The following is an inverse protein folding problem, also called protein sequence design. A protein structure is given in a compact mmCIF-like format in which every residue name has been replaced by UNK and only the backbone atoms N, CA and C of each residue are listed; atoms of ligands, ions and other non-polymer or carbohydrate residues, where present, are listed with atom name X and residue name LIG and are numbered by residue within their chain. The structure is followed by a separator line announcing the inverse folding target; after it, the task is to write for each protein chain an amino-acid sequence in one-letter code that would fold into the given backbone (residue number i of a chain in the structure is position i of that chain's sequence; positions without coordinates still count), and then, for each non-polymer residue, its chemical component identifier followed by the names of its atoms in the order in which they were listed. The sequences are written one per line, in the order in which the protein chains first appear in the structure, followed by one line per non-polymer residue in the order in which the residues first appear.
data_IF_131308886845
#
_entry.id   IF_131308886845
#
_cell.length_a   1.000
_cell.length_b   1.000
_cell.length_c   1.000
_cell.angle_alpha   90.00
_cell.angle_beta   90.00
_cell.angle_gamma   90.00
#
_symmetry.space_group_name_H-M   'P 1'
#
loop_
_entity.id
_entity.type
_entity.pdbx_description
1 polymer ?
#
# COMPACT_ATOMS: atom_id res chain seq x y z
N UNK A 1 -3.21 9.94 -9.82
CA UNK A 1 -2.86 9.64 -8.47
C UNK A 1 -1.83 10.13 -8.40
N UNK A 2 -0.81 10.59 -7.79
CA UNK A 2 0.56 11.01 -7.90
C UNK A 2 1.14 9.88 -7.13
N UNK A 3 2.08 9.29 -7.34
CA UNK A 3 3.24 8.05 -6.54
C UNK A 3 4.79 8.57 -6.47
N UNK A 4 5.46 8.35 -5.61
CA UNK A 4 6.94 8.87 -5.92
C UNK A 4 7.68 7.43 -4.94
N UNK A 5 9.02 6.94 -5.24
CA UNK A 5 9.54 5.96 -4.43
C UNK A 5 11.09 5.77 -3.95
N UNK A 6 11.41 5.50 -3.17
CA UNK A 6 12.92 5.57 -3.16
C UNK A 6 13.26 3.78 -2.90
N UNK A 7 14.42 3.67 -3.66
CA UNK A 7 14.49 2.10 -4.13
C UNK A 7 15.85 1.81 -3.34
N UNK A 8 15.95 0.68 -2.53
CA UNK A 8 16.96 0.16 -1.67
C UNK A 8 17.67 -0.94 -2.87
N UNK A 9 18.94 -0.68 -3.30
CA UNK A 9 19.53 -1.91 -4.19
C UNK A 9 20.06 -2.76 -3.88
N UNK A 10 20.32 -2.82 -2.23
CA UNK A 10 20.84 -3.50 -1.30
C UNK A 10 20.07 -4.87 -1.18
N UNK A 11 19.16 -4.28 -0.88
CA UNK A 11 17.53 -5.80 -0.70
C UNK A 11 16.77 -6.02 -2.32
N UNK A 12 17.15 -4.94 -3.14
CA UNK A 12 16.12 -4.98 -4.51
C UNK A 12 14.77 -4.83 -4.24
N UNK A 13 14.48 -3.91 -3.10
CA UNK A 13 12.92 -3.75 -2.81
C UNK A 13 12.82 -2.07 -2.51
N UNK A 14 11.86 -1.64 -2.59
CA UNK A 14 11.68 -0.12 -2.19
C UNK A 14 12.13 -0.19 -0.84
N UNK A 15 12.42 1.25 -0.48
CA UNK A 15 12.89 1.50 1.29
C UNK A 15 11.28 2.27 1.18
N UNK A 16 10.63 3.14 0.31
CA UNK A 16 9.36 3.38 0.80
C UNK A 16 8.55 3.68 -0.57
N UNK A 17 7.43 3.67 -0.79
CA UNK A 17 6.67 4.33 -2.02
C UNK A 17 5.73 5.02 -1.18
N UNK A 18 5.27 6.58 -1.61
CA UNK A 18 4.27 7.17 -0.88
C UNK A 18 2.92 7.79 -2.09
N UNK A 19 2.07 7.54 -1.81
CA UNK A 19 0.53 7.89 -2.89
C UNK A 19 -0.13 9.19 -2.42
N UNK A 20 -0.20 9.58 -3.32
CA UNK A 20 -1.42 10.95 -2.99
C UNK A 20 -2.67 10.77 -3.42
N UNK A 21 -3.67 10.61 -2.87
CA UNK A 21 -4.93 9.94 -3.29
C UNK A 21 -5.96 11.13 -2.84
N UNK A 22 -6.51 11.61 -3.84
CA UNK A 22 -7.90 12.48 -3.69
C UNK A 22 -8.99 11.75 -3.93
N UNK A 23 -10.24 12.06 -3.59
CA UNK A 23 -11.89 12.25 -4.18
C UNK A 23 -11.47 11.82 -5.71
N UNK A 24 -11.26 13.06 -6.39
CA UNK A 24 -11.44 12.80 -7.74
C UNK A 24 -10.15 11.50 -8.63
N UNK A 25 -9.55 11.16 -7.79
CA UNK A 25 -8.41 9.55 -7.64
C UNK A 25 -9.36 8.43 -8.33
N UNK A 26 -10.85 8.34 -7.64
CA UNK A 26 -11.68 7.38 -8.06
C UNK A 26 -13.15 8.06 -8.26
N UNK A 27 -12.97 8.81 -8.94
CA UNK A 27 -14.44 9.57 -9.71
C UNK A 27 -14.07 8.75 -11.11
N UNK A 28 -14.99 8.18 -11.38
CA UNK A 28 -15.22 7.62 -12.57
C UNK A 28 -15.23 8.29 -14.18
N UNK A 29 -14.25 8.46 -14.84
CA UNK A 29 -14.97 9.43 -15.90
C UNK A 29 -16.52 9.02 -16.54
N UNK A 30 -16.94 8.46 -16.49
CA UNK A 30 -17.56 7.53 -17.32
C UNK A 30 -19.22 7.87 -17.11
N UNK A 31 -18.89 9.09 -16.59
CA UNK A 31 -20.29 10.20 -17.15
C UNK A 31 -20.32 10.99 -18.37
N UNK A 32 -19.12 10.85 -19.20
CA UNK A 32 -19.28 11.20 -20.54
C UNK A 32 -19.55 10.05 -21.37
N UNK A 33 -20.92 10.44 -22.16
CA UNK A 33 -21.67 9.54 -22.79
C UNK A 33 -21.13 8.83 -23.98
N UNK A 34 -19.78 10.05 -24.66
CA UNK A 34 -18.96 9.88 -25.75
C UNK A 34 -18.32 8.50 -25.39
N UNK A 35 -17.60 8.33 -24.24
CA UNK A 35 -16.10 7.32 -24.39
C UNK A 35 -16.51 5.63 -24.33
N UNK A 36 -15.78 5.47 -25.03
CA UNK A 36 -15.61 4.08 -25.61
C UNK A 36 -15.68 3.37 -24.04
N UNK A 37 -15.94 2.46 -24.29
CA UNK A 37 -15.85 1.60 -22.58
C UNK A 37 -15.10 0.99 -22.27
N UNK A 38 -13.56 1.12 -22.24
CA UNK A 38 -12.68 0.16 -22.33
C UNK A 38 -11.70 1.08 -21.27
N UNK A 39 -11.84 2.06 -20.17
CA UNK A 39 -10.93 2.52 -19.16
C UNK A 39 -10.29 1.52 -18.61
N UNK A 40 -8.90 2.50 -17.77
CA UNK A 40 -7.37 1.61 -17.31
C UNK A 40 -7.71 0.06 -17.19
N UNK A 41 -7.03 -0.97 -17.72
CA UNK A 41 -7.54 -2.33 -16.96
C UNK A 41 -6.16 -3.19 -16.36
N UNK A 42 -6.20 -3.31 -15.36
CA UNK A 42 -5.07 -4.21 -14.54
C UNK A 42 -4.81 -5.22 -15.21
N UNK A 43 -5.98 -6.25 -16.18
CA UNK A 43 -5.45 -7.51 -16.76
C UNK A 43 -5.16 -7.51 -17.79
N UNK A 44 -4.47 -6.17 -18.16
CA UNK A 44 -4.17 -6.02 -19.45
C UNK A 44 -2.50 -5.50 -19.13
N UNK A 45 -2.02 -5.67 -17.69
CA UNK A 45 -0.66 -4.99 -17.32
C UNK A 45 0.00 -6.42 -17.16
N UNK A 46 1.42 -5.99 -17.15
CA UNK A 46 2.77 -7.27 -16.75
C UNK A 46 3.40 -7.07 -16.19
N UNK A 47 4.09 -7.81 -14.77
CA UNK A 47 4.93 -7.53 -14.25
C UNK A 47 6.38 -7.36 -15.02
N UNK A 48 7.18 -6.31 -14.95
CA UNK A 48 8.29 -5.83 -15.71
C UNK A 48 9.12 -5.39 -14.84
N UNK A 49 10.71 -5.66 -14.86
CA UNK A 49 11.84 -5.43 -13.96
C UNK A 49 12.38 -3.80 -14.54
N UNK A 50 12.53 -3.22 -13.82
CA UNK A 50 13.18 -1.65 -13.91
C UNK A 50 14.51 -1.91 -14.61
N UNK A 51 14.40 -1.46 -16.08
CA UNK A 51 15.85 -1.08 -16.58
C UNK A 51 16.56 -0.18 -16.15
N UNK A 52 16.19 1.20 -15.41
CA UNK A 52 16.80 2.09 -15.09
C UNK A 52 17.34 1.85 -13.44
N UNK A 53 17.60 0.69 -13.36
CA UNK A 53 18.16 -0.12 -12.10
C UNK A 53 19.08 -0.69 -12.76
N UNK A 54 20.61 -0.81 -12.35
CA UNK A 54 21.55 -1.27 -12.91
C UNK A 54 21.26 -3.08 -12.49
N UNK A 55 21.74 -3.62 -13.71
CA UNK A 55 21.24 -5.11 -13.61
C UNK A 55 21.69 -5.80 -12.32
N UNK A 56 23.19 -5.73 -11.41
CA UNK A 56 23.18 -6.26 -10.33
C UNK A 56 22.33 -6.19 -8.96
N UNK A 57 21.70 -4.80 -9.25
CA UNK A 57 20.96 -4.32 -7.89
C UNK A 57 18.92 -4.67 -8.57
N UNK A 58 18.88 -4.80 -9.64
CA UNK A 58 17.70 -5.16 -10.14
C UNK A 58 16.56 -6.40 -9.62
N UNK A 59 15.97 -6.23 -9.15
CA UNK A 59 14.72 -7.04 -8.85
C UNK A 59 14.56 -7.67 -10.17
N UNK A 60 14.46 -9.15 -10.28
CA UNK A 60 14.15 -10.14 -11.50
C UNK A 60 12.60 -10.58 -11.44
N UNK A 61 12.12 -11.05 -12.34
CA UNK A 61 11.37 -11.60 -12.41
C UNK A 61 11.36 -12.82 -12.15
N UNK A 62 12.57 -13.63 -12.09
CA UNK A 62 12.96 -15.28 -11.45
C UNK A 62 13.12 -15.18 -10.49
N UNK A 63 13.34 -14.17 -9.25
CA UNK A 63 13.26 -14.14 -8.27
C UNK A 63 12.16 -14.22 -7.39
N UNK A 64 11.27 -14.29 -8.19
CA UNK A 64 9.94 -14.70 -7.98
C UNK A 64 9.25 -15.50 -8.27
N UNK A 65 9.35 -16.28 -9.36
CA UNK A 65 8.96 -17.53 -9.91
C UNK A 65 9.37 -18.66 -8.82
N UNK A 66 8.52 -19.49 -8.48
CA UNK A 66 8.76 -20.48 -7.67
C UNK A 66 9.16 -20.39 -6.21
N UNK A 67 9.42 -19.28 -5.73
CA UNK A 67 9.90 -18.39 -4.10
C UNK A 67 8.69 -19.14 -3.12
N UNK A 68 7.31 -18.97 -3.80
CA UNK A 68 6.32 -19.15 -2.68
C UNK A 68 5.80 -18.09 -2.15
N UNK A 69 6.56 -16.51 -2.98
CA UNK A 69 5.80 -15.43 -2.76
C UNK A 69 5.34 -14.67 -3.92
N UNK A 70 4.12 -14.01 -3.74
CA UNK A 70 3.44 -12.95 -4.66
C UNK A 70 4.50 -11.98 -5.15
N UNK A 71 4.60 -11.48 -5.80
CA UNK A 71 4.45 -10.28 -6.29
C UNK A 71 3.79 -9.13 -6.12
N UNK A 72 3.95 -8.34 -4.94
CA UNK A 72 2.76 -7.37 -3.95
C UNK A 72 3.32 -6.40 -3.64
N UNK A 73 2.16 -5.38 -4.13
CA UNK A 73 2.44 -3.91 -4.81
C UNK A 73 2.11 -2.98 -3.41
N UNK A 74 3.48 -1.98 -2.98
CA UNK A 74 3.37 -1.03 -2.50
C UNK A 74 2.48 0.23 -2.68
N UNK A 75 2.83 0.14 -3.97
CA UNK A 75 1.64 1.14 -4.64
C UNK A 75 0.64 0.26 -5.14
N UNK A 76 -0.93 0.06 -4.96
CA UNK A 76 -1.53 -0.52 -5.21
C UNK A 76 -1.88 -0.39 -7.10
N UNK A 77 -2.19 -0.83 -7.53
CA UNK A 77 -2.71 -1.11 -9.46
C UNK A 77 -4.30 -0.25 -9.35
N UNK A 78 -5.18 -0.60 -8.33
CA UNK A 78 -6.21 -0.20 -7.77
C UNK A 78 -6.61 1.54 -7.68
N UNK A 79 -5.66 2.02 -7.57
CA UNK A 79 -5.28 3.70 -6.80
C UNK A 79 -5.09 4.12 -8.04
N UNK A 80 -5.09 3.55 -8.98
CA UNK A 80 -4.10 4.09 -10.18
C UNK A 80 -5.88 3.93 -11.45
N UNK A 81 -6.68 5.56 -11.79
CA UNK A 81 -7.63 5.33 -12.86
C UNK A 81 -7.39 6.15 -13.69
N UNK A 82 -6.20 6.79 -13.82
CA UNK A 82 -6.10 7.84 -14.91
C UNK A 82 -5.52 7.70 -16.61
N UNK A 83 -4.47 6.55 -16.90
CA UNK A 83 -4.39 5.64 -18.17
C UNK A 83 -3.91 4.25 -17.95
N UNK A 84 -4.17 3.59 -18.85
CA UNK A 84 -3.33 2.14 -18.61
C UNK A 84 -2.02 2.26 -18.41
N UNK A 85 -1.00 3.21 -19.07
CA UNK A 85 0.60 3.39 -18.85
C UNK A 85 0.86 3.67 -17.34
N UNK A 86 -0.43 4.23 -17.01
CA UNK A 86 -0.04 4.56 -15.40
C UNK A 86 -0.40 3.37 -14.18
N UNK A 87 -1.16 3.02 -14.74
CA UNK A 87 -1.66 1.47 -14.02
C UNK A 87 -0.17 0.54 -14.30
N UNK A 88 0.25 0.50 -15.53
CA UNK A 88 0.99 -0.50 -15.88
C UNK A 88 2.96 -0.22 -14.93
N UNK A 89 3.06 1.10 -14.86
CA UNK A 89 4.14 1.95 -13.79
C UNK A 89 3.97 1.12 -12.58
N UNK A 90 2.72 0.66 -11.67
CA UNK A 90 2.64 0.05 -10.73
C UNK A 90 3.24 -2.01 -10.62
N UNK A 91 2.96 -1.88 -11.62
CA UNK A 91 3.54 -3.18 -12.31
C UNK A 91 5.14 -3.17 -12.45
N UNK A 92 6.01 -2.58 -12.54
CA UNK A 92 7.19 -2.49 -12.33
C UNK A 92 7.78 -2.92 -11.15
N UNK A 93 8.81 -4.10 -11.29
CA UNK A 93 9.23 -4.86 -9.64
C UNK A 93 9.85 -3.58 -8.67
N UNK A 94 10.24 -2.61 -8.85
CA UNK A 94 10.76 -1.20 -7.91
C UNK A 94 9.79 -0.96 -7.01
N UNK A 95 8.34 -1.09 -7.34
CA UNK A 95 7.34 -1.08 -6.46
C UNK A 95 6.87 -2.27 -5.76
N UNK A 96 7.52 -3.43 -6.13
CA UNK A 96 7.20 -4.81 -5.81
C UNK A 96 7.85 -5.17 -4.73
N UNK A 97 7.64 -5.82 -3.52
CA UNK A 97 7.77 -6.73 -2.27
C UNK A 97 6.99 -8.15 -2.67
N UNK A 98 8.13 -9.17 -2.07
CA UNK A 98 7.55 -10.64 -1.95
C UNK A 98 6.54 -10.20 -0.80
N UNK A 99 5.46 -10.94 -0.63
CA UNK A 99 4.43 -10.97 0.11
C UNK A 99 3.95 -12.44 -0.14
N UNK A 100 3.38 -12.54 1.23
CA UNK A 100 2.74 -13.90 1.60
C UNK A 100 1.49 -14.17 0.87
N UNK A 101 1.18 -15.05 -0.04
CA UNK A 101 0.20 -14.68 -1.00
C UNK A 101 -1.03 -15.04 -0.42
N UNK A 102 -1.81 -16.28 -0.01
CA UNK A 102 -2.56 -16.74 0.95
C UNK A 102 -2.64 -16.03 1.93
N UNK A 103 -3.88 -15.46 2.74
CA UNK A 103 -4.15 -14.55 3.74
C UNK A 103 -3.07 -13.45 4.14
N UNK A 104 -2.51 -13.13 3.44
CA UNK A 104 -1.73 -11.72 3.58
C UNK A 104 -1.82 -11.07 2.31
N UNK A 105 -1.04 -10.87 1.18
CA UNK A 105 -1.40 -9.95 0.04
C UNK A 105 -2.90 -10.32 -0.74
N UNK A 106 -3.42 -11.55 -1.02
CA UNK A 106 -4.63 -11.74 -1.30
C UNK A 106 -5.54 -11.86 -0.31
N UNK A 107 -5.28 -11.66 0.99
CA UNK A 107 -6.39 -11.45 1.90
C UNK A 107 -6.23 -10.07 3.08
N UNK A 108 -5.69 -10.03 3.61
CA UNK A 108 -5.61 -8.82 5.01
C UNK A 108 -5.06 -7.34 4.04
N UNK A 109 -4.14 -7.94 3.75
CA UNK A 109 -3.31 -6.18 2.80
C UNK A 109 -3.98 -5.91 1.90
N UNK A 110 -4.92 -6.66 0.94
CA UNK A 110 -6.01 -6.28 -0.37
C UNK A 110 -6.88 -5.80 1.00
N UNK A 111 -7.36 -5.84 2.13
CA UNK A 111 -8.47 -5.55 2.99
C UNK A 111 -8.18 -3.79 3.51
N UNK A 112 -6.56 -4.04 3.73
CA UNK A 112 -5.99 -2.67 4.10
C UNK A 112 -5.84 -1.55 2.75
N UNK A 113 -5.29 -2.21 1.86
CA UNK A 113 -5.42 -1.00 0.57
C UNK A 113 -7.42 -0.46 0.53
N UNK A 114 -7.92 -1.80 0.46
CA UNK A 114 -9.33 -1.10 0.81
C UNK A 114 -9.65 0.03 1.57
N UNK A 115 -9.33 -0.10 2.78
CA UNK A 115 -9.55 1.14 3.91
C UNK A 115 -8.96 2.08 3.82
N UNK A 116 -7.68 2.20 3.14
CA UNK A 116 -7.17 3.80 2.65
C UNK A 116 -7.70 4.07 1.01
N UNK A 117 -8.16 3.44 0.68
CA UNK A 117 -8.61 4.31 -0.60
C UNK A 117 -10.30 4.91 0.16
N UNK A 118 -11.17 3.83 1.17
CA UNK A 118 -12.40 4.17 1.52
C UNK A 118 -12.12 5.67 2.33
N UNK A 119 -11.29 6.26 2.52
CA UNK A 119 -10.52 7.28 3.45
C UNK A 119 -10.80 8.24 2.82
N UNK A 120 -10.88 8.47 1.33
CA UNK A 120 -10.96 9.90 0.48
C UNK A 120 -12.52 9.46 -0.04
N UNK A 121 -13.32 8.99 1.04
CA UNK A 121 -15.00 9.34 1.46
C UNK A 121 -15.08 10.15 1.91
N UNK A 122 -14.03 10.66 3.49
CA UNK A 122 -14.24 11.34 4.25
C UNK A 122 -13.23 12.11 4.52
N UNK A 123 -11.86 11.99 3.68
CA UNK A 123 -10.87 13.24 3.73
C UNK A 123 -10.94 13.52 2.25
N UNK A 124 -10.42 15.11 2.11
CA UNK A 124 -10.40 15.58 1.01
C UNK A 124 -8.58 15.07 0.00
N UNK A 125 -7.73 14.95 0.82
CA UNK A 125 -6.56 14.72 0.91
C UNK A 125 -6.02 13.17 1.83
N UNK A 126 -5.49 12.05 1.02
CA UNK A 126 -4.90 10.94 1.67
C UNK A 126 -3.64 10.75 1.30
N UNK A 127 -2.53 11.08 1.75
CA UNK A 127 -1.15 10.85 1.43
C UNK A 127 -1.10 9.52 2.52
N UNK A 128 -0.67 8.42 2.05
CA UNK A 128 0.46 6.86 2.13
C UNK A 128 1.41 6.78 1.93
N UNK A 129 2.02 6.21 2.72
CA UNK A 129 3.57 5.86 2.06
C UNK A 129 3.73 4.43 2.84
N UNK A 130 3.71 3.27 2.16
CA UNK A 130 4.49 1.84 2.11
C UNK A 130 5.84 1.27 2.07
N UNK A 131 5.87 0.79 2.43
CA UNK A 131 7.55 0.23 2.66
C UNK A 131 7.74 -1.65 3.64
N UNK A 132 8.45 -2.03 2.82
CA UNK A 132 8.87 -3.29 4.06
C UNK A 132 9.72 -2.72 5.25
N UNK A 133 9.61 -3.76 5.99
CA UNK A 133 10.32 -3.04 7.48
C UNK A 133 11.04 -4.44 7.50
N UNK A 134 12.83 -4.75 8.11
CA UNK A 134 13.65 -5.76 8.68
C UNK A 134 13.68 -5.46 9.88
N UNK A 135 13.03 -6.11 10.65
CA UNK A 135 12.78 -6.28 12.29
C UNK A 135 13.61 -7.25 12.92
N UNK A 136 14.16 -6.74 14.12
CA UNK A 136 15.22 -7.85 14.79
C UNK A 136 14.86 -9.06 14.97
N UNK A 137 13.50 -8.95 15.10
CA UNK A 137 12.71 -10.50 16.02
C UNK A 137 12.15 -11.05 14.78
N UNK A 138 12.23 -12.34 15.51
CA UNK A 138 12.28 -13.54 14.21
C UNK A 138 10.80 -13.98 14.81
N UNK A 139 9.77 -14.12 13.76
CA UNK A 139 8.52 -14.96 13.98
C UNK A 139 9.06 -16.70 14.38
N UNK A 140 7.74 -17.35 14.65
CA UNK A 140 7.87 -18.52 14.74
C UNK A 140 8.42 -19.48 13.74
N UNK A 141 8.47 -18.65 12.48
CA UNK A 141 9.06 -19.58 11.22
C UNK A 141 10.32 -19.06 10.67
N UNK A 142 10.96 -18.31 11.82
CA UNK A 142 12.60 -18.19 11.36
C UNK A 142 12.68 -16.69 10.01
N UNK A 143 11.62 -15.84 9.90
CA UNK A 143 11.79 -14.75 9.03
C UNK A 143 12.11 -13.45 10.00
N UNK A 144 12.72 -12.56 9.16
CA UNK A 144 13.22 -11.33 9.55
C UNK A 144 11.90 -9.87 8.70
N UNK A 145 10.74 -9.81 8.46
CA UNK A 145 10.11 -9.07 7.57
C UNK A 145 8.27 -8.64 7.88
N UNK A 146 8.41 -7.57 7.97
CA UNK A 146 7.03 -7.27 7.98
C UNK A 146 6.61 -6.14 6.98
N UNK A 147 5.34 -5.64 6.97
CA UNK A 147 5.40 -4.11 5.87
C UNK A 147 4.70 -3.68 6.73
N UNK A 148 4.59 -2.26 6.28
CA UNK A 148 4.72 -1.46 6.91
C UNK A 148 3.88 -0.56 6.06
N UNK A 149 2.92 0.38 6.84
CA UNK A 149 1.96 1.15 6.05
C UNK A 149 1.97 2.66 7.11
N UNK A 150 1.75 3.45 6.43
CA UNK A 150 2.08 5.00 6.94
C UNK A 150 0.88 5.70 6.59
N UNK A 151 -0.04 5.92 6.55
CA UNK A 151 -1.09 7.22 6.27
C UNK A 151 -1.50 8.52 6.82
N UNK A 152 -1.54 9.51 6.19
CA UNK A 152 -1.39 10.46 6.38
C UNK A 152 -3.03 11.12 6.05
N UNK A 153 -4.57 11.89 6.61
CA UNK A 153 -4.88 12.14 6.24
C UNK A 153 -5.81 13.52 6.21
N UNK A 154 -6.17 14.63 5.84
CA UNK A 154 -6.57 15.87 5.84
C UNK A 154 -8.33 16.54 5.53
N UNK A 155 -8.99 16.93 5.95
CA UNK A 155 -10.17 17.30 5.90
C UNK A 155 -9.97 18.81 4.90
N UNK A 156 -11.76 19.04 4.63
CA UNK A 156 -11.98 20.36 3.89
C UNK A 156 -11.71 21.58 5.07
N UNK A 157 -11.50 21.36 6.96
CA UNK A 157 -11.28 22.42 7.58
C UNK A 157 -9.99 22.51 7.92
N UNK A 158 -8.82 21.84 7.13
CA UNK A 158 -7.39 21.40 7.50
C UNK A 158 -7.12 20.77 8.80
N UNK A 159 -7.94 19.94 9.08
CA UNK A 159 -7.82 18.83 10.11
C UNK A 159 -7.16 17.97 9.71
N UNK A 160 -6.02 17.84 9.90
CA UNK A 160 -5.02 16.57 9.59
C UNK A 160 -5.15 15.38 10.64
N UNK A 161 -5.11 14.37 10.29
CA UNK A 161 -4.90 12.94 11.35
C UNK A 161 -3.67 12.17 10.88
N UNK A 162 -3.26 11.69 11.49
CA UNK A 162 -2.17 10.36 11.30
C UNK A 162 -2.58 9.19 12.07
N UNK A 163 -1.75 7.87 10.92
CA UNK A 163 -1.79 6.77 11.43
C UNK A 163 -1.19 5.94 11.03
N UNK A 164 -0.02 5.07 11.91
CA UNK A 164 0.87 4.19 11.00
C UNK A 164 0.40 2.73 11.67
N UNK A 165 0.54 1.66 10.88
CA UNK A 165 0.43 0.36 11.06
C UNK A 165 1.70 -0.25 10.48
N UNK A 166 1.87 -1.71 11.82
CA UNK A 166 2.85 -2.76 10.64
C UNK A 166 2.16 -3.67 10.80
N UNK A 167 2.39 -4.69 9.70
CA UNK A 167 1.54 -6.23 9.66
C UNK A 167 2.67 -6.96 9.48
N UNK A 168 2.54 -7.90 10.45
CA UNK A 168 3.62 -9.18 9.84
C UNK A 168 3.35 -9.54 8.73
N UNK A 169 4.69 -9.97 7.29
CA UNK A 169 4.53 -10.73 6.30
C UNK A 169 4.40 -12.16 6.47
N UNK A 170 3.26 -12.43 6.82
CA UNK A 170 2.48 -13.72 7.33
C UNK A 170 1.03 -13.71 7.39
N UNK A 171 0.69 -15.17 7.05
CA UNK A 171 -0.63 -15.47 7.04
C UNK A 171 -1.35 -14.85 7.96
N UNK A 172 -2.62 -13.54 7.48
CA UNK A 172 -3.19 -12.90 8.96
C UNK A 172 -4.56 -13.24 8.74
N UNK A 173 -5.45 -13.93 9.78
CA UNK A 173 -6.58 -14.47 10.07
C UNK A 173 -8.09 -13.18 9.66
N UNK A 174 -9.03 -13.42 8.86
CA UNK A 174 -9.89 -12.74 8.75
C UNK A 174 -10.49 -11.79 9.93
N UNK A 175 -9.88 -11.95 11.23
CA UNK A 175 -10.65 -11.46 12.15
C UNK A 175 -10.21 -10.47 13.06
N UNK A 176 -8.82 -10.40 12.98
CA UNK A 176 -8.02 -9.28 14.38
C UNK A 176 -8.26 -7.81 13.84
N UNK A 177 -8.91 -6.86 14.11
CA UNK A 177 -9.09 -5.53 13.75
C UNK A 177 -7.90 -4.67 13.26
N UNK A 178 -7.76 -4.00 12.54
CA UNK A 178 -6.40 -2.95 12.00
C UNK A 178 -5.94 -2.32 13.28
N UNK A 179 -6.94 -2.29 14.19
CA UNK A 179 -6.26 -1.66 15.30
C UNK A 179 -4.78 -2.23 16.32
N UNK A 180 -5.20 -4.00 16.18
CA UNK A 180 -4.03 -4.29 16.78
C UNK A 180 -2.64 -4.19 16.30
N UNK A 181 -2.81 -3.79 14.97
CA UNK A 181 -1.37 -3.50 13.99
C UNK A 181 -1.03 -1.96 14.30
N UNK A 182 -1.38 -1.21 15.02
CA UNK A 182 -1.12 0.29 15.27
C UNK A 182 -0.16 0.34 16.04
N UNK A 183 1.21 1.20 15.51
CA UNK A 183 2.05 1.49 16.24
C UNK A 183 2.49 2.99 15.90
N UNK A 184 3.35 3.60 17.33
CA UNK A 184 3.93 4.97 16.86
C UNK A 184 4.46 5.19 15.32
N UNK A 185 4.54 6.34 15.21
CA UNK A 185 5.13 6.83 14.08
C UNK A 185 7.04 7.19 13.89
N UNK A 186 6.54 6.85 14.92
CA UNK A 186 8.53 6.43 15.58
C UNK A 186 9.16 5.56 15.68
N UNK A 187 8.13 4.62 15.78
CA UNK A 187 8.28 2.99 15.42
C UNK A 187 8.95 2.44 14.25
N UNK A 188 8.01 2.80 13.50
CA UNK A 188 8.89 2.95 11.93
C UNK A 188 9.83 3.69 11.66
N UNK A 189 10.05 4.95 12.06
CA UNK A 189 11.23 5.44 11.61
C UNK A 189 12.25 4.97 12.05
N UNK A 190 12.33 4.39 13.61
CA UNK A 190 13.16 3.93 14.23
C UNK A 190 13.89 2.82 13.20
N UNK A 191 12.67 1.43 13.09
CA UNK A 191 13.15 0.66 12.92
C UNK A 191 13.55 0.27 11.10
N UNK A 192 12.63 1.26 10.61
CA UNK A 192 13.34 1.93 8.79
C UNK A 192 15.04 2.45 8.92
N UNK A 193 15.14 3.68 9.83
CA UNK A 193 15.63 4.25 9.27
C UNK A 193 15.58 5.66 8.52
N UNK A 194 14.28 5.67 8.45
CA UNK A 194 13.57 6.62 7.77
C UNK A 194 12.84 7.97 8.27
N UNK A 195 13.34 9.37 7.97
CA UNK A 195 12.45 10.48 9.01
C UNK A 195 10.96 10.35 7.47
N UNK A 196 9.27 10.11 8.23
CA UNK A 196 8.52 10.31 7.75
C UNK A 196 8.40 11.44 7.96
N UNK A 197 7.70 12.35 7.08
CA UNK A 197 6.93 13.98 6.92
C UNK A 197 8.04 14.92 7.40
N UNK A 198 9.31 14.93 7.60
CA UNK A 198 10.07 15.68 8.56
C UNK A 198 9.30 17.22 8.53
N UNK A 199 8.42 17.75 7.87
CA UNK A 199 7.77 19.18 7.57
C UNK A 199 6.63 18.67 8.24
N UNK A 200 6.00 17.90 9.33
CA UNK A 200 4.98 17.96 10.06
C UNK A 200 5.47 17.33 11.18
N UNK A 201 4.62 18.22 12.23
CA UNK A 201 4.38 17.64 13.81
C UNK A 201 3.76 16.31 13.89
N UNK A 202 3.89 15.41 13.69
CA UNK A 202 2.98 14.13 13.13
C UNK A 202 2.64 14.40 14.97
N UNK A 203 3.59 14.06 15.80
CA UNK A 203 3.05 13.63 17.18
C UNK A 203 1.92 14.44 17.61
N UNK A 204 1.77 15.81 17.05
CA UNK A 204 0.95 16.42 17.39
C UNK A 204 -0.88 16.46 17.13
N UNK A 205 -0.58 15.56 15.72
CA UNK A 205 -1.58 15.28 15.29
C UNK A 205 -2.68 14.17 15.70
N UNK A 206 -3.87 14.55 15.89
CA UNK A 206 -4.78 13.29 16.41
C UNK A 206 -4.61 11.47 15.30
N UNK A 207 -5.50 10.69 16.40
CA UNK A 207 -4.81 9.58 15.68
C UNK A 207 -6.06 9.27 14.52
N UNK A 208 -5.81 8.73 13.12
CA UNK A 208 -6.91 8.43 12.11
C UNK A 208 -7.89 7.77 12.88
N UNK A 209 -7.78 6.68 13.75
CA UNK A 209 -8.60 5.53 14.08
C UNK A 209 -9.58 5.70 15.20
N UNK A 210 -9.69 7.55 15.79
CA UNK A 210 -10.37 8.14 16.37
C UNK A 210 -11.52 8.84 15.64
N UNK A 211 -11.30 9.15 14.17
CA UNK A 211 -11.73 9.76 13.05
C UNK A 211 -12.90 9.12 12.51
N UNK A 212 -12.15 7.95 12.27
CA UNK A 212 -12.57 6.46 11.43
C UNK A 212 -12.28 5.16 12.34
N UNK A 213 -13.80 4.67 11.54
CA UNK A 213 -13.86 2.86 12.56
C UNK A 213 -12.05 2.46 11.48
N UNK A 214 -11.26 2.07 12.04
CA UNK A 214 -10.19 1.26 11.41
C UNK A 214 -10.41 -0.39 11.30
N UNK A 215 -11.28 -0.53 10.71
CA UNK A 215 -11.90 -1.92 10.32
C UNK A 215 -11.73 -1.98 9.08
N UNK A 216 -10.97 -3.82 8.69
CA UNK A 216 -11.22 -3.90 7.63
C UNK A 216 -11.93 -5.08 7.60
N UNK A 217 -13.17 -4.85 6.34
CA UNK A 217 -13.80 -6.21 6.24
C UNK A 217 -13.69 -7.16 5.70
N UNK A 218 -13.69 -8.50 6.18
CA UNK A 218 -13.95 -9.94 6.06
C UNK A 218 -13.95 -10.12 4.70
N UNK A 219 -13.36 -10.36 3.42
CA UNK A 219 -13.38 -10.47 2.21
C UNK A 219 -14.97 -11.59 2.50
N UNK A 220 -15.15 -12.58 3.02
CA UNK A 220 -16.48 -13.13 2.70
C UNK A 220 -17.37 -11.94 2.74
N UNK A 221 -17.13 -11.12 3.69
CA UNK A 221 -18.59 -10.48 3.56
C UNK A 221 -19.14 -9.22 2.55
N UNK A 222 -17.62 -8.92 1.66
CA UNK A 222 -17.96 -8.04 0.65
C UNK A 222 -18.37 -8.78 -0.30
N UNK A 223 -18.03 -10.07 -0.75
CA UNK A 223 -18.48 -10.85 -2.06
C UNK A 223 -20.25 -11.15 -1.61
N UNK A 224 -20.67 -11.14 -0.44
CA UNK A 224 -22.10 -11.04 0.12
C UNK A 224 -23.22 -9.94 -0.38
N UNK A 225 -22.45 -8.63 -0.34
CA UNK A 225 -22.64 -7.89 -0.54
C UNK A 225 -22.89 -7.34 -2.25
N UNK A 226 -22.13 -8.11 -3.08
CA UNK A 226 -21.82 -8.05 -4.67
C UNK A 226 -23.48 -8.51 -5.18
N UNK A 227 -24.32 -9.31 -4.60
CA UNK A 227 -25.85 -9.70 -5.12
C UNK A 227 -27.11 -8.72 -5.58
#
# INVERSE_FOLDING_TARGET
MTSALSYNRATRNAHWVSEYLTRDTFIDSSNDENKESDGPDRNKSKFKEEKAVPEQFRSKLSDYAGSGFDRGHLAPAADVKESQNAIDETFILSNISPQVAKGFNRGYWAQVERFVRSLTKTFDQVVVTTGPLFLPTQDEDGKYWCLHTFSKATTVKNQTFAQAFVLPNQVIQDSPPLTDYIVPVEYIERMSGLLLYPNLQIKTLPPLCERVTCVVKAFKEVLKNKK
#
